data_IF_616155326090
#
_entry.id   IF_616155326090
#
_cell.length_a   1.000
_cell.length_b   1.000
_cell.length_c   1.000
_cell.angle_alpha   90.00
_cell.angle_beta   90.00
_cell.angle_gamma   90.00
#
_symmetry.space_group_name_H-M   'P 1'
#
loop_
_entity.id
_entity.type
_entity.pdbx_description
1 polymer ?
#
# COMPACT_ATOMS: atom_id res chain seq x y z
N UNK A 1 10.72 54.84 76.50
CA UNK A 1 10.76 56.07 75.88
C UNK A 1 11.41 55.74 74.53
N UNK A 2 10.50 56.25 73.32
CA UNK A 2 11.40 55.60 72.19
C UNK A 2 12.45 56.12 71.95
N UNK A 3 13.34 54.57 71.42
CA UNK A 3 14.28 54.78 70.49
C UNK A 3 13.51 54.79 68.99
N UNK A 4 14.01 55.98 68.33
CA UNK A 4 13.63 56.40 66.94
C UNK A 4 15.53 57.11 66.18
N UNK A 5 16.13 56.09 65.74
CA UNK A 5 16.12 55.97 64.26
C UNK A 5 17.15 57.30 63.60
N UNK A 6 18.34 57.28 63.25
CA UNK A 6 19.07 57.24 62.03
C UNK A 6 20.28 56.30 61.65
N UNK A 7 19.85 55.72 60.44
CA UNK A 7 21.15 54.55 59.74
C UNK A 7 22.20 55.66 59.24
N UNK A 8 23.62 55.08 59.50
CA UNK A 8 24.74 55.28 58.37
C UNK A 8 24.45 54.57 57.21
N UNK A 9 24.57 55.66 56.18
CA UNK A 9 25.02 55.63 54.60
C UNK A 9 25.96 54.41 54.26
N UNK A 10 25.75 53.40 53.15
CA UNK A 10 26.55 52.36 52.24
C UNK A 10 27.72 53.50 51.60
N UNK A 11 29.51 52.69 51.98
CA UNK A 11 30.37 52.93 51.43
C UNK A 11 30.29 52.22 49.71
N UNK A 12 30.53 53.10 49.00
CA UNK A 12 30.38 52.92 47.61
C UNK A 12 31.02 51.49 47.14
N UNK A 13 30.70 51.11 46.54
CA UNK A 13 30.99 49.54 46.21
C UNK A 13 31.86 50.06 44.82
N UNK A 14 33.25 49.59 44.70
CA UNK A 14 34.77 49.97 44.32
C UNK A 14 34.02 48.48 42.81
N UNK A 15 33.67 49.33 41.43
CA UNK A 15 33.34 48.81 40.38
C UNK A 15 34.36 47.91 39.75
N UNK A 16 34.18 46.44 39.58
CA UNK A 16 35.41 45.69 39.44
C UNK A 16 35.94 45.87 37.98
N UNK A 17 36.75 45.82 37.11
CA UNK A 17 37.24 46.08 35.81
C UNK A 17 36.70 44.79 34.87
N UNK A 18 36.73 45.28 34.01
CA UNK A 18 35.90 43.73 32.80
C UNK A 18 37.56 42.94 32.61
N UNK A 19 36.95 41.67 32.83
CA UNK A 19 37.85 40.50 32.29
C UNK A 19 38.31 40.79 30.92
N UNK A 20 39.67 40.97 30.89
CA UNK A 20 40.85 40.43 29.53
C UNK A 20 40.40 40.65 28.54
N UNK A 21 40.94 42.28 27.95
CA UNK A 21 41.31 42.29 26.28
C UNK A 21 41.99 41.35 25.72
N UNK A 22 41.20 40.07 24.83
CA UNK A 22 41.67 38.92 24.29
C UNK A 22 42.74 39.81 22.90
N UNK A 23 43.45 39.00 22.59
CA UNK A 23 44.80 38.92 21.88
C UNK A 23 43.86 39.05 20.26
N UNK A 24 45.18 40.00 19.59
CA UNK A 24 44.59 40.22 17.78
C UNK A 24 43.81 39.00 17.73
N UNK A 25 42.60 38.88 16.68
CA UNK A 25 41.61 37.80 15.79
C UNK A 25 43.05 37.92 14.88
N UNK A 26 43.00 36.49 14.65
CA UNK A 26 43.64 36.21 12.95
C UNK A 26 42.74 36.99 11.93
N UNK A 27 42.56 37.54 10.89
CA UNK A 27 41.45 37.68 10.01
C UNK A 27 40.62 36.82 9.24
N UNK A 28 39.26 37.13 9.37
CA UNK A 28 38.61 36.30 8.56
C UNK A 28 38.85 36.15 7.17
N UNK A 29 38.64 35.00 6.99
CA UNK A 29 38.83 34.47 5.36
C UNK A 29 37.36 34.54 4.97
N UNK A 30 36.25 34.23 5.95
CA UNK A 30 35.31 34.03 4.60
C UNK A 30 34.33 35.22 5.41
N UNK A 31 33.66 35.95 3.70
CA UNK A 31 32.62 36.89 4.36
C UNK A 31 31.29 36.88 4.46
N UNK A 32 30.86 37.48 5.14
CA UNK A 32 28.93 37.50 5.15
C UNK A 32 28.43 37.14 3.29
N UNK A 33 27.14 36.81 3.14
CA UNK A 33 26.77 36.46 1.77
C UNK A 33 27.38 35.47 0.90
N UNK A 34 28.54 35.45 1.36
CA UNK A 34 29.13 34.20 0.73
C UNK A 34 27.92 32.40 1.04
N UNK A 35 28.80 31.68 -0.40
CA UNK A 35 27.79 29.99 -0.25
C UNK A 35 28.52 29.70 -0.11
N UNK A 36 28.78 28.37 0.83
CA UNK A 36 29.87 27.08 0.52
C UNK A 36 28.37 25.80 0.93
N UNK A 37 28.53 25.21 -0.31
CA UNK A 37 27.23 24.10 -0.43
C UNK A 37 26.05 24.86 -0.57
N UNK A 38 25.04 24.24 0.57
CA UNK A 38 24.04 24.83 0.69
C UNK A 38 23.73 25.99 1.61
N UNK A 39 24.67 26.23 2.55
CA UNK A 39 24.93 27.55 3.55
C UNK A 39 25.27 28.48 3.16
N UNK A 40 24.04 29.80 3.29
CA UNK A 40 24.41 30.99 2.98
C UNK A 40 24.64 31.49 4.29
N UNK A 41 26.18 32.27 4.27
CA UNK A 41 26.83 33.13 5.66
C UNK A 41 26.11 34.11 5.84
N UNK A 42 25.55 34.75 6.97
CA UNK A 42 25.13 35.21 7.57
C UNK A 42 25.60 36.06 8.02
N UNK A 43 26.37 35.99 9.55
CA UNK A 43 27.36 36.97 10.10
C UNK A 43 28.38 36.09 11.24
N UNK A 44 29.31 36.64 11.37
CA UNK A 44 30.29 36.22 12.57
C UNK A 44 30.04 35.63 13.72
N UNK A 45 30.17 34.59 14.44
CA UNK A 45 29.42 34.15 15.56
C UNK A 45 30.59 34.03 16.45
N UNK A 46 31.74 34.90 16.09
CA UNK A 46 32.90 34.71 16.85
C UNK A 46 33.93 33.42 16.84
N UNK A 47 34.49 33.69 18.01
CA UNK A 47 35.57 32.44 18.22
C UNK A 47 37.33 32.70 18.79
N UNK A 48 37.53 31.81 19.46
CA UNK A 48 38.88 32.39 20.35
C UNK A 48 39.89 32.15 19.91
N UNK A 49 40.04 31.03 19.06
CA UNK A 49 41.17 30.42 18.17
C UNK A 49 41.10 30.53 16.44
N UNK A 50 41.92 30.72 15.86
CA UNK A 50 41.82 30.65 14.34
C UNK A 50 41.30 29.31 14.08
N UNK A 51 40.48 27.65 14.47
CA UNK A 51 39.90 26.77 14.23
C UNK A 51 39.26 26.62 14.56
N UNK A 52 38.96 27.80 15.98
CA UNK A 52 37.23 27.83 16.43
C UNK A 52 36.14 29.19 15.77
N UNK A 53 37.03 29.65 14.66
CA UNK A 53 35.80 30.62 13.98
C UNK A 53 34.49 30.25 13.35
N UNK A 54 33.68 30.69 14.36
CA UNK A 54 31.84 30.26 13.69
C UNK A 54 31.50 31.03 12.94
N UNK A 55 30.91 30.75 11.96
CA UNK A 55 29.89 31.69 11.47
C UNK A 55 28.40 31.38 11.43
N UNK A 56 27.48 32.04 11.72
CA UNK A 56 26.24 32.00 11.23
C UNK A 56 25.65 31.67 10.08
N UNK A 57 25.04 30.34 9.88
CA UNK A 57 25.13 30.24 8.26
C UNK A 57 23.47 29.33 8.64
N UNK A 58 22.69 30.05 7.24
CA UNK A 58 21.13 29.88 6.69
C UNK A 58 21.43 28.77 5.67
N UNK A 59 20.91 27.36 5.97
CA UNK A 59 21.12 26.46 4.95
C UNK A 59 19.64 26.97 4.39
N UNK A 60 20.00 25.88 2.59
CA UNK A 60 18.63 26.24 1.59
C UNK A 60 17.50 25.33 2.29
N UNK A 61 17.48 24.63 3.38
CA UNK A 61 16.65 23.52 4.31
C UNK A 61 15.70 24.37 5.24
N UNK A 62 16.06 26.02 5.28
CA UNK A 62 16.14 26.88 6.45
C UNK A 62 16.12 26.80 7.49
N UNK A 63 17.02 25.87 8.12
CA UNK A 63 18.24 25.92 9.18
C UNK A 63 19.18 26.57 9.51
N UNK A 64 19.23 27.18 10.83
CA UNK A 64 20.25 28.12 10.92
C UNK A 64 20.90 27.30 11.87
N UNK A 65 22.27 27.57 11.83
CA UNK A 65 23.63 26.91 12.61
C UNK A 65 25.00 27.83 12.54
N UNK A 66 25.21 27.70 14.04
CA UNK A 66 26.87 28.22 14.23
C UNK A 66 27.70 27.41 13.77
N UNK A 67 28.47 27.86 12.19
CA UNK A 67 29.30 26.80 11.54
C UNK A 67 31.04 26.97 11.60
N UNK A 68 31.65 25.98 12.25
CA UNK A 68 33.10 26.05 11.51
C UNK A 68 33.20 26.59 10.22
N UNK A 69 34.22 27.93 10.71
CA UNK A 69 35.13 28.16 9.55
C UNK A 69 36.13 27.24 8.79
N UNK A 70 36.49 26.61 9.00
CA UNK A 70 37.33 24.99 8.49
C UNK A 70 36.60 24.34 8.03
N UNK A 71 35.56 24.22 8.46
CA UNK A 71 34.27 22.82 7.71
C UNK A 71 33.42 23.59 6.62
N UNK A 72 33.44 24.71 6.73
CA UNK A 72 33.12 25.30 5.35
C UNK A 72 33.89 25.62 4.35
N UNK A 73 34.76 25.79 4.48
CA UNK A 73 36.60 26.87 3.48
C UNK A 73 36.97 24.64 3.13
N UNK A 74 37.12 24.21 3.80
CA UNK A 74 37.52 22.35 3.45
C UNK A 74 36.07 21.48 2.93
N UNK A 75 35.17 22.06 2.92
CA UNK A 75 33.81 21.14 2.47
C UNK A 75 33.70 19.57 3.31
N UNK A 76 33.96 19.86 4.28
CA UNK A 76 33.14 19.08 5.68
C UNK A 76 32.20 19.23 5.91
N UNK A 77 31.25 20.22 5.96
CA UNK A 77 29.50 20.75 6.47
C UNK A 77 29.00 21.20 4.79
N UNK A 78 28.48 20.26 4.01
CA UNK A 78 27.48 21.24 2.96
C UNK A 78 26.35 21.48 3.20
N UNK A 79 25.73 21.29 3.91
CA UNK A 79 24.22 21.30 4.32
C UNK A 79 24.08 21.33 5.43
N UNK A 80 22.62 21.60 6.32
CA UNK A 80 22.12 21.18 7.49
C UNK A 80 22.44 19.81 8.00
N UNK A 81 22.92 18.90 7.21
CA UNK A 81 22.54 17.20 7.07
C UNK A 81 21.42 17.00 6.24
N UNK A 82 20.76 18.00 5.62
CA UNK A 82 19.44 17.49 4.42
C UNK A 82 19.57 16.97 3.19
N UNK A 83 21.22 17.31 2.56
CA UNK A 83 21.97 16.83 2.04
C UNK A 83 21.78 15.39 1.89
N UNK A 84 22.11 14.85 2.95
CA UNK A 84 22.14 12.84 2.99
C UNK A 84 21.22 12.29 2.49
N UNK A 85 20.03 12.79 2.78
CA UNK A 85 18.75 12.23 2.68
C UNK A 85 18.46 12.33 0.82
N UNK A 86 18.73 13.73 0.68
CA UNK A 86 18.58 13.51 -0.57
C UNK A 86 19.55 13.06 -1.09
N UNK A 87 20.56 12.76 -1.51
CA UNK A 87 21.70 11.84 -1.93
C UNK A 87 20.84 10.92 -1.83
N UNK A 88 20.38 9.84 -1.05
CA UNK A 88 19.91 8.48 -0.30
C UNK A 88 18.57 8.32 -1.14
N UNK A 89 17.63 9.45 -1.07
CA UNK A 89 16.44 9.37 -2.12
C UNK A 89 16.75 9.34 -3.46
N UNK A 90 17.56 9.55 -4.12
CA UNK A 90 17.98 9.88 -5.33
C UNK A 90 18.36 8.10 -5.76
N UNK A 91 19.41 7.75 -5.04
CA UNK A 91 20.09 6.56 -5.00
C UNK A 91 18.79 5.61 -5.13
N UNK A 92 17.99 5.26 -4.06
CA UNK A 92 16.93 4.79 -3.74
C UNK A 92 15.74 4.67 -5.04
N UNK A 93 15.59 6.05 -5.80
CA UNK A 93 14.58 6.04 -6.45
C UNK A 93 14.86 5.45 -8.08
N UNK A 94 16.90 5.83 -8.40
CA UNK A 94 17.32 4.78 -9.06
C UNK A 94 16.84 3.23 -9.23
N UNK A 95 17.64 2.69 -8.30
CA UNK A 95 17.37 1.52 -7.82
C UNK A 95 15.82 1.16 -7.92
N UNK A 96 14.83 1.87 -7.59
CA UNK A 96 13.16 1.56 -7.82
C UNK A 96 13.08 1.61 -9.12
N UNK A 97 13.54 2.56 -9.86
CA UNK A 97 13.35 2.90 -11.37
C UNK A 97 14.01 1.31 -12.01
N UNK A 98 15.15 1.07 -12.00
CA UNK A 98 15.79 0.15 -12.65
C UNK A 98 14.75 -1.54 -12.33
N UNK A 99 14.67 -1.35 -10.73
CA UNK A 99 13.92 -2.46 -10.65
C UNK A 99 11.88 -2.72 -10.84
N UNK A 100 11.66 -1.93 -11.07
CA UNK A 100 10.17 -1.62 -11.32
C UNK A 100 9.68 -0.92 -13.19
N UNK A 101 10.59 -0.53 -13.75
CA UNK A 101 10.32 0.08 -15.04
C UNK A 101 10.46 -0.79 -16.09
N UNK A 102 9.39 -0.76 -17.07
CA UNK A 102 9.31 -1.68 -17.94
C UNK A 102 9.11 -3.28 -17.53
N UNK A 103 9.31 -3.64 -16.57
CA UNK A 103 8.74 -4.73 -15.76
C UNK A 103 7.18 -4.69 -16.22
N UNK A 104 6.82 -5.98 -16.11
CA UNK A 104 5.28 -6.49 -16.14
C UNK A 104 5.04 -7.04 -14.95
N UNK A 105 3.77 -6.51 -13.87
CA UNK A 105 3.27 -7.05 -13.43
C UNK A 105 1.57 -7.38 -13.36
N UNK A 106 2.10 -8.62 -13.11
CA UNK A 106 -0.11 -8.94 -14.00
C UNK A 106 -0.18 -8.48 -15.78
N UNK A 107 -0.85 -7.68 -15.56
CA UNK A 107 -1.34 -7.03 -16.84
C UNK A 107 -0.66 -5.65 -16.78
N UNK A 108 0.06 -5.34 -15.76
CA UNK A 108 -0.16 -3.61 -15.71
C UNK A 108 1.45 -4.04 -16.03
N UNK A 109 1.97 -2.65 -17.19
CA UNK A 109 3.63 -2.61 -17.57
C UNK A 109 4.13 -1.21 -16.65
N UNK A 110 4.73 -0.96 -16.17
CA UNK A 110 5.06 -0.36 -15.39
C UNK A 110 5.71 0.95 -16.67
N UNK A 111 5.27 2.49 -16.60
CA UNK A 111 6.25 3.06 -17.09
C UNK A 111 6.76 4.12 -16.48
N UNK A 112 6.54 4.00 -15.24
CA UNK A 112 7.63 4.77 -14.05
C UNK A 112 7.25 4.87 -12.91
N UNK A 113 8.39 5.25 -12.11
CA UNK A 113 8.07 5.27 -10.45
C UNK A 113 8.18 6.66 -10.17
N UNK A 114 7.06 6.94 -9.32
CA UNK A 114 6.88 8.26 -9.27
C UNK A 114 7.11 8.41 -7.17
N UNK A 115 7.48 10.07 -6.90
CA UNK A 115 7.99 9.89 -5.72
C UNK A 115 6.41 9.64 -4.68
N UNK A 116 7.10 9.64 -3.57
CA UNK A 116 6.01 9.19 -2.52
C UNK A 116 5.44 10.98 -2.28
N UNK A 117 3.97 11.17 -1.96
CA UNK A 117 3.31 12.51 -2.12
C UNK A 117 2.39 12.73 -0.48
N UNK A 118 2.73 13.38 -0.03
CA UNK A 118 2.11 14.00 1.06
C UNK A 118 2.76 13.13 2.44
N UNK A 119 1.77 12.65 3.16
CA UNK A 119 2.15 12.15 4.47
C UNK A 119 2.83 10.46 4.22
N UNK A 120 2.77 9.72 3.02
CA UNK A 120 2.98 8.63 3.09
C UNK A 120 4.69 8.44 1.96
N UNK A 121 5.66 7.85 3.05
CA UNK A 121 6.93 7.34 2.69
C UNK A 121 7.06 6.67 1.14
N UNK A 122 5.82 5.80 1.00
CA UNK A 122 6.14 4.84 -0.23
C UNK A 122 5.74 5.61 -1.94
N UNK A 123 7.15 5.12 -2.48
CA UNK A 123 6.71 5.54 -3.44
C UNK A 123 5.36 5.27 -4.30
N UNK A 124 5.01 5.58 -5.39
CA UNK A 124 4.05 5.26 -6.28
C UNK A 124 4.47 4.96 -7.81
N UNK A 125 3.78 4.08 -8.49
CA UNK A 125 3.65 3.81 -9.97
C UNK A 125 2.84 4.40 -10.65
N UNK A 126 3.50 4.36 -11.98
CA UNK A 126 2.41 4.86 -13.15
C UNK A 126 2.44 3.50 -13.94
N UNK A 127 1.47 2.97 -14.33
CA UNK A 127 1.48 1.85 -15.41
C UNK A 127 0.58 1.55 -16.64
N UNK A 128 1.00 1.26 -17.67
CA UNK A 128 -0.41 0.74 -18.42
C UNK A 128 -0.77 -0.15 -18.60
N UNK A 129 -1.90 -0.84 -18.59
CA UNK A 129 -2.95 -2.05 -18.75
C UNK A 129 -2.54 -2.42 -19.97
N UNK A 130 -2.14 -3.77 -20.18
CA UNK A 130 -2.58 -4.59 -21.62
C UNK A 130 -3.63 -4.43 -22.31
N UNK A 131 -5.00 -4.27 -21.37
CA UNK A 131 -6.12 -3.66 -22.00
C UNK A 131 -6.31 -3.02 -22.76
N UNK A 132 -5.40 -2.50 -23.31
CA UNK A 132 -5.50 -1.09 -24.14
C UNK A 132 -6.58 0.43 -23.55
N UNK A 133 -6.11 0.41 -22.00
CA UNK A 133 -6.73 1.37 -21.39
C UNK A 133 -6.04 2.83 -21.86
N UNK A 134 -6.61 4.48 -22.67
CA UNK A 134 -5.75 4.82 -22.47
C UNK A 134 -5.20 5.90 -21.44
N UNK A 135 -5.93 5.71 -20.07
CA UNK A 135 -5.75 6.23 -18.87
C UNK A 135 -4.62 5.28 -17.95
N UNK A 136 -3.10 5.86 -17.44
CA UNK A 136 -2.14 5.09 -16.96
C UNK A 136 -3.04 4.80 -15.69
N UNK A 137 -2.87 3.45 -14.94
CA UNK A 137 -2.87 3.50 -13.96
C UNK A 137 -1.59 3.73 -13.14
N UNK A 138 -2.37 4.65 -11.80
CA UNK A 138 -1.29 4.98 -10.34
C UNK A 138 -1.77 4.29 -9.28
N UNK A 139 -0.36 4.42 -8.46
CA UNK A 139 -1.10 3.40 -7.16
C UNK A 139 0.25 3.32 -6.46
N UNK A 140 0.20 2.73 -4.94
CA UNK A 140 1.36 2.39 -4.41
C UNK A 140 2.41 1.32 -4.91
N UNK A 141 3.77 1.38 -5.22
CA UNK A 141 4.44 0.47 -5.77
C UNK A 141 4.70 -0.61 -4.70
N UNK A 142 4.43 -0.66 -3.28
CA UNK A 142 3.99 -1.76 -2.54
C UNK A 142 2.50 -2.70 -3.12
N UNK A 143 1.85 -1.95 -3.61
CA UNK A 143 0.92 -2.57 -4.22
C UNK A 143 1.00 -3.95 -5.08
N UNK A 144 2.14 -3.28 -6.41
CA UNK A 144 2.73 -4.37 -7.31
C UNK A 144 3.66 -5.50 -6.57
N UNK A 145 4.25 -5.29 -5.85
CA UNK A 145 5.55 -6.28 -5.05
C UNK A 145 4.54 -6.93 -4.48
N UNK A 146 3.22 -6.46 -3.77
CA UNK A 146 2.31 -7.60 -3.28
C UNK A 146 1.29 -8.36 -3.81
N UNK A 147 1.48 -8.11 -5.25
CA UNK A 147 0.16 -8.45 -6.06
C UNK A 147 -1.54 -8.24 -5.68
N UNK A 148 -1.60 -6.95 -5.11
CA UNK A 148 -2.48 -6.22 -4.81
C UNK A 148 -3.47 -5.67 -6.02
N UNK A 149 -2.53 -4.96 -6.95
CA UNK A 149 -2.90 -4.27 -7.92
C UNK A 149 -2.13 -5.74 -9.38
N UNK A 150 -2.89 -5.76 -10.05
CA UNK A 150 -2.54 -6.98 -11.29
C UNK A 150 -3.08 -6.08 -12.66
N UNK A 151 -3.95 -5.23 -12.80
CA UNK A 151 -4.86 -5.24 -13.78
C UNK A 151 -5.60 -3.90 -13.82
N UNK A 152 -5.95 -2.75 -15.07
CA UNK A 152 -6.85 -2.08 -15.33
C UNK A 152 -8.29 -2.20 -14.40
N UNK A 153 -8.91 -3.13 -14.31
CA UNK A 153 -9.95 -3.76 -13.89
C UNK A 153 -9.60 -3.90 -13.03
N UNK A 154 -10.99 -4.12 -11.65
CA UNK A 154 -11.29 -5.40 -10.85
C UNK A 154 -12.29 -6.10 -11.51
N UNK A 155 -11.92 -7.37 -12.05
CA UNK A 155 -13.38 -8.06 -12.76
C UNK A 155 -13.67 -8.36 -11.92
N UNK A 156 -15.12 -8.85 -11.75
CA UNK A 156 -15.84 -9.68 -11.52
C UNK A 156 -15.81 -11.04 -12.16
N UNK A 157 -15.48 -12.36 -11.79
CA UNK A 157 -14.93 -13.52 -12.66
C UNK A 157 -15.86 -13.78 -13.64
N UNK A 158 -17.27 -13.34 -14.01
CA UNK A 158 -18.43 -13.63 -14.60
C UNK A 158 -18.68 -13.05 -16.10
N UNK A 159 -17.92 -11.85 -16.49
CA UNK A 159 -18.53 -11.32 -17.65
C UNK A 159 -17.50 -11.50 -18.82
N UNK A 160 -18.27 -11.37 -19.86
CA UNK A 160 -17.01 -11.62 -21.54
C UNK A 160 -15.88 -10.57 -21.26
N UNK A 161 -15.61 -9.55 -21.20
CA UNK A 161 -14.28 -9.07 -20.39
C UNK A 161 -13.74 -9.96 -19.88
N UNK A 162 -14.45 -10.48 -18.69
CA UNK A 162 -12.68 -11.35 -17.99
C UNK A 162 -12.69 -12.99 -18.82
N UNK A 163 -13.48 -13.32 -19.61
CA UNK A 163 -13.04 -14.41 -20.51
C UNK A 163 -11.84 -13.77 -21.27
N UNK A 164 -11.80 -13.24 -22.29
CA UNK A 164 -10.58 -12.35 -22.91
C UNK A 164 -9.69 -11.89 -22.10
N UNK A 165 -9.74 -11.49 -20.71
CA UNK A 165 -8.82 -11.30 -19.95
C UNK A 165 -8.16 -12.84 -19.55
N UNK A 166 -9.35 -13.73 -18.70
CA UNK A 166 -8.31 -15.26 -18.86
C UNK A 166 -7.65 -15.56 -19.67
N UNK A 167 -8.47 -15.79 -20.89
CA UNK A 167 -7.19 -16.06 -22.06
C UNK A 167 -6.07 -15.23 -22.58
N UNK A 168 -5.72 -14.00 -22.45
CA UNK A 168 -4.61 -13.44 -22.62
C UNK A 168 -3.71 -13.34 -21.22
N UNK A 169 -3.87 -14.31 -20.44
CA UNK A 169 -3.36 -14.45 -18.95
C UNK A 169 -2.61 -15.94 -19.45
N UNK A 170 -3.89 -16.75 -20.09
CA UNK A 170 -3.31 -17.94 -20.57
C UNK A 170 -2.32 -18.01 -21.73
N UNK A 171 -2.54 -16.72 -22.40
CA UNK A 171 -1.40 -16.76 -23.50
C UNK A 171 -0.18 -16.54 -23.46
N UNK A 172 -0.04 -15.46 -22.39
CA UNK A 172 1.52 -14.91 -21.56
C UNK A 172 2.30 -16.31 -20.93
N UNK A 173 1.40 -16.75 -20.67
CA UNK A 173 1.91 -18.42 -19.76
C UNK A 173 2.29 -19.43 -20.31
N UNK A 174 1.93 -19.16 -21.73
CA UNK A 174 2.33 -20.55 -22.35
C UNK A 174 3.51 -19.69 -23.03
N UNK A 175 3.57 -18.40 -23.49
CA UNK A 175 4.70 -17.91 -23.73
C UNK A 175 6.27 -17.49 -22.69
N UNK A 176 5.74 -18.02 -21.77
CA UNK A 176 6.86 -18.40 -20.60
C UNK A 176 6.91 -17.33 -19.49
N UNK A 177 5.73 -16.24 -19.32
CA UNK A 177 5.51 -15.33 -18.81
C UNK A 177 5.86 -15.96 -16.95
N UNK A 178 7.02 -15.08 -16.71
CA UNK A 178 7.21 -15.48 -15.32
C UNK A 178 6.70 -14.80 -13.90
N UNK A 179 6.10 -13.58 -14.34
CA UNK A 179 5.69 -12.23 -13.64
C UNK A 179 4.53 -12.47 -12.30
N UNK A 180 4.07 -13.89 -12.87
CA UNK A 180 2.92 -14.48 -11.91
C UNK A 180 3.27 -15.17 -10.32
N UNK A 181 3.09 -14.61 -9.65
CA UNK A 181 3.18 -15.57 -8.31
C UNK A 181 2.26 -17.27 -7.99
N UNK A 182 3.11 -17.93 -8.03
CA UNK A 182 2.07 -19.20 -7.87
C UNK A 182 0.70 -19.33 -7.43
N UNK A 183 0.75 -18.27 -6.07
CA UNK A 183 -0.73 -18.14 -5.59
C UNK A 183 -1.46 -17.44 -6.28
N UNK A 184 -1.52 -16.64 -7.70
CA UNK A 184 -2.02 -15.38 -8.10
C UNK A 184 -3.33 -15.80 -8.22
N UNK A 185 -4.48 -14.57 -8.05
CA UNK A 185 -5.90 -15.29 -7.95
C UNK A 185 -6.02 -16.06 -9.47
N UNK A 186 -5.63 -14.88 -10.37
CA UNK A 186 -5.77 -15.61 -11.83
C UNK A 186 -5.46 -16.99 -12.30
N UNK A 187 -4.17 -17.60 -11.99
CA UNK A 187 -3.76 -19.00 -11.75
C UNK A 187 -4.87 -19.43 -11.58
N UNK A 188 -4.99 -19.13 -10.32
CA UNK A 188 -6.26 -20.48 -9.14
C UNK A 188 -7.51 -20.43 -10.10
N UNK A 189 -7.85 -19.61 -10.70
CA UNK A 189 -9.20 -19.38 -11.64
C UNK A 189 -9.19 -20.13 -12.78
N UNK A 190 -7.33 -20.09 -13.27
CA UNK A 190 -7.19 -20.59 -14.36
C UNK A 190 -7.16 -22.63 -14.32
N UNK A 191 -6.49 -22.60 -13.16
CA UNK A 191 -6.44 -24.05 -12.76
C UNK A 191 -7.97 -24.72 -12.03
N UNK A 192 -8.57 -23.67 -11.58
CA UNK A 192 -10.45 -24.60 -10.97
C UNK A 192 -11.13 -24.69 -12.90
N UNK A 193 -10.52 -23.99 -13.55
CA UNK A 193 -11.12 -24.48 -14.88
C UNK A 193 -10.50 -25.33 -15.75
N UNK A 194 -9.29 -26.27 -15.28
CA UNK A 194 -7.84 -27.24 -15.96
C UNK A 194 -7.74 -26.00 -16.52
N UNK A 195 -7.32 -25.35 -17.26
CA UNK A 195 -6.28 -24.40 -18.25
C UNK A 195 -4.84 -24.16 -18.00
N UNK A 196 -4.78 -24.83 -16.77
CA UNK A 196 -3.34 -24.61 -16.22
C UNK A 196 -2.84 -25.02 -15.06
N UNK A 197 -1.52 -25.38 -14.72
CA UNK A 197 -1.39 -26.37 -13.95
C UNK A 197 -0.28 -25.97 -12.55
N UNK A 198 -0.87 -25.17 -11.58
CA UNK A 198 0.25 -24.94 -10.40
C UNK A 198 0.91 -25.25 -10.27
N UNK A 199 0.97 -26.71 -10.03
CA UNK A 199 2.47 -27.13 -9.45
C UNK A 199 3.21 -27.73 -10.39
N UNK A 200 3.02 -27.67 -12.05
CA UNK A 200 4.14 -27.70 -12.77
C UNK A 200 4.33 -26.14 -13.43
N UNK A 201 3.46 -25.50 -13.07
CA UNK A 201 3.69 -24.02 -13.68
C UNK A 201 3.08 -23.86 -15.31
N UNK A 202 2.79 -25.11 -16.24
CA UNK A 202 2.92 -25.19 -17.28
C UNK A 202 0.81 -24.94 -18.12
N UNK A 203 0.47 -24.24 -19.23
CA UNK A 203 -0.38 -24.55 -19.62
C UNK A 203 -0.73 -25.89 -19.95
N UNK A 204 -1.72 -26.65 -19.92
CA UNK A 204 -2.19 -27.60 -20.12
C UNK A 204 -2.95 -27.79 -21.07
N UNK A 205 -3.07 -28.92 -21.71
CA UNK A 205 -4.18 -29.33 -22.98
C UNK A 205 -5.73 -28.52 -23.44
N UNK A 206 -6.10 -28.89 -22.50
CA UNK A 206 -7.33 -27.66 -22.06
C UNK A 206 -6.96 -26.28 -22.35
N UNK A 207 -6.31 -25.76 -21.69
CA UNK A 207 -5.88 -24.21 -21.58
C UNK A 207 -5.32 -24.39 -23.33
N UNK A 208 -4.38 -24.99 -23.73
CA UNK A 208 -4.21 -25.27 -25.43
C UNK A 208 -5.24 -24.59 -26.54
N UNK A 209 -6.64 -26.03 -26.01
CA UNK A 209 -7.53 -26.18 -26.93
C UNK A 209 -8.51 -24.80 -26.66
N UNK A 210 -8.14 -23.95 -25.01
CA UNK A 210 -8.82 -22.54 -25.06
C UNK A 210 -8.35 -21.15 -25.77
N UNK A 211 -6.95 -21.41 -26.16
CA UNK A 211 -6.34 -20.33 -26.98
C UNK A 211 -6.51 -20.76 -27.41
N UNK A 212 -6.91 -21.77 -29.05
CA UNK A 212 -7.12 -22.25 -30.21
C UNK A 212 -8.57 -21.86 -30.42
N UNK A 213 -9.91 -21.73 -29.87
CA UNK A 213 -10.89 -21.28 -30.08
C UNK A 213 -11.54 -20.44 -29.70
N UNK A 214 -10.85 -19.69 -28.95
CA UNK A 214 -10.70 -18.27 -28.60
C UNK A 214 -11.74 -18.23 -26.89
N UNK A 215 -12.17 -19.58 -26.71
CA UNK A 215 -13.36 -19.16 -25.57
C UNK A 215 -12.37 -19.81 -24.59
N UNK A 216 -12.17 -19.90 -23.24
CA UNK A 216 -12.05 -20.88 -22.07
C UNK A 216 -12.97 -21.69 -21.58
N UNK A 217 -12.40 -22.93 -22.14
CA UNK A 217 -13.01 -24.18 -22.05
C UNK A 217 -12.41 -24.89 -20.81
N UNK A 218 -13.34 -25.58 -20.27
CA UNK A 218 -13.20 -26.20 -18.85
C UNK A 218 -14.25 -25.17 -17.80
N UNK A 219 -15.17 -26.21 -17.63
CA UNK A 219 -15.98 -25.35 -16.60
C UNK A 219 -16.55 -27.05 -16.47
N UNK A 220 -16.36 -27.70 -15.34
CA UNK A 220 -17.84 -28.77 -15.29
C UNK A 220 -19.11 -28.43 -15.31
N UNK A 221 -19.93 -29.10 -15.92
CA UNK A 221 -21.78 -28.94 -15.68
C UNK A 221 -21.86 -28.78 -14.73
N UNK A 222 -21.54 -28.89 -13.43
CA UNK A 222 -21.57 -29.53 -12.12
C UNK A 222 -22.57 -28.12 -11.61
N UNK A 223 -21.72 -26.91 -12.27
CA UNK A 223 -22.40 -25.32 -11.52
C UNK A 223 -23.44 -25.13 -12.42
N UNK A 224 -23.95 -25.29 -13.61
CA UNK A 224 -25.31 -25.05 -14.33
C UNK A 224 -26.09 -26.31 -13.42
N UNK A 225 -25.87 -27.70 -13.10
CA UNK A 225 -26.43 -28.39 -12.36
C UNK A 225 -27.04 -27.61 -10.60
N UNK A 226 -26.25 -26.69 -10.55
CA UNK A 226 -26.82 -25.67 -9.39
C UNK A 226 -28.08 -25.53 -9.46
N UNK A 227 -28.99 -26.12 -9.25
CA UNK A 227 -30.41 -25.99 -9.54
C UNK A 227 -31.20 -24.77 -10.37
N UNK A 228 -31.69 -25.44 -10.92
CA UNK A 228 -33.00 -25.36 -11.45
C UNK A 228 -33.62 -24.60 -10.14
N UNK A 229 -34.04 -23.08 -10.16
CA UNK A 229 -34.54 -22.70 -8.87
C UNK A 229 -35.94 -23.80 -8.63
N UNK A 230 -35.85 -24.77 -7.34
CA UNK A 230 -36.37 -25.43 -6.67
C UNK A 230 -38.12 -24.87 -6.86
N UNK A 231 -38.97 -25.81 -7.52
CA UNK A 231 -40.30 -25.41 -7.49
C UNK A 231 -40.85 -24.51 -6.38
N UNK A 232 -41.86 -23.94 -5.99
CA UNK A 232 -42.48 -24.07 -4.64
C UNK A 232 -43.12 -25.12 -4.03
N UNK A 233 -43.71 -26.20 -4.94
CA UNK A 233 -43.87 -27.58 -4.09
C UNK A 233 -42.82 -28.10 -3.97
N UNK A 234 -41.70 -28.39 -4.08
CA UNK A 234 -40.50 -28.94 -3.99
C UNK A 234 -40.25 -28.28 -2.82
N UNK A 235 -39.94 -26.92 -2.62
CA UNK A 235 -39.73 -25.86 -1.33
C UNK A 235 -40.69 -26.33 -0.32
N UNK A 236 -42.14 -26.55 -0.58
CA UNK A 236 -42.70 -27.07 0.55
C UNK A 236 -42.87 -28.36 0.86
N UNK A 237 -42.47 -28.90 0.05
CA UNK A 237 -42.67 -30.43 0.68
C UNK A 237 -41.11 -30.77 1.54
N UNK A 238 -39.73 -29.55 1.30
CA UNK A 238 -38.85 -30.10 2.09
C UNK A 238 -38.59 -29.61 3.72
N UNK A 239 -40.12 -28.12 3.17
CA UNK A 239 -40.02 -27.88 4.73
C UNK A 239 -41.17 -28.48 5.59
N UNK A 240 -42.01 -29.10 5.15
CA UNK A 240 -43.08 -29.58 5.70
C UNK A 240 -41.79 -30.95 6.17
N UNK A 241 -41.37 -31.75 6.07
CA UNK A 241 -40.45 -32.66 6.23
C UNK A 241 -39.54 -32.10 7.54
N UNK A 242 -39.14 -31.13 7.57
CA UNK A 242 -38.31 -30.33 9.00
C UNK A 242 -39.47 -30.42 9.73
N UNK A 243 -40.95 -29.93 9.83
CA UNK A 243 -41.82 -29.93 11.11
C UNK A 243 -42.20 -31.84 11.71
N UNK A 244 -42.05 -32.62 10.70
CA UNK A 244 -42.24 -33.80 11.10
C UNK A 244 -41.57 -34.47 12.41
N UNK A 245 -42.08 -35.56 13.13
CA UNK A 245 -41.38 -35.66 14.68
C UNK A 245 -40.57 -36.36 14.29
N UNK A 246 -39.85 -36.00 15.56
CA UNK A 246 -38.21 -37.17 15.24
C UNK A 246 -37.02 -36.32 14.00
N UNK A 247 -37.54 -35.11 13.18
CA UNK A 247 -37.09 -34.81 12.16
C UNK A 247 -36.05 -33.64 12.29
N UNK A 248 -34.84 -33.34 12.53
CA UNK A 248 -34.14 -32.03 12.20
C UNK A 248 -33.97 -31.40 11.45
N UNK A 249 -34.16 -30.03 11.06
CA UNK A 249 -33.29 -29.51 10.21
C UNK A 249 -32.33 -29.71 9.39
N UNK A 250 -31.22 -30.08 10.27
CA UNK A 250 -29.65 -30.71 10.29
C UNK A 250 -29.97 -32.03 9.32
N UNK A 251 -31.12 -33.19 9.73
CA UNK A 251 -31.26 -33.92 8.94
C UNK A 251 -31.76 -33.93 7.86
N UNK A 252 -32.85 -32.99 7.82
CA UNK A 252 -33.22 -32.64 6.21
C UNK A 252 -32.19 -32.49 5.40
N UNK A 253 -31.57 -31.60 5.55
CA UNK A 253 -30.77 -30.54 5.18
C UNK A 253 -29.84 -31.88 4.62
N UNK A 254 -29.30 -32.47 5.00
CA UNK A 254 -28.31 -33.53 4.41
C UNK A 254 -28.59 -34.34 3.82
N UNK A 255 -30.02 -34.78 3.65
CA UNK A 255 -30.38 -35.94 2.80
C UNK A 255 -31.01 -35.23 1.65
N UNK A 256 -31.30 -34.25 1.52
CA UNK A 256 -31.74 -33.50 0.77
C UNK A 256 -31.17 -32.68 -0.10
N UNK A 257 -29.53 -32.87 0.35
CA UNK A 257 -28.68 -32.08 -0.67
C UNK A 257 -29.00 -30.73 -0.22
N UNK A 258 -29.45 -29.63 0.85
CA UNK A 258 -30.12 -28.61 0.51
C UNK A 258 -29.35 -27.63 1.78
N UNK A 259 -28.37 -26.36 1.61
CA UNK A 259 -27.46 -25.66 2.65
C UNK A 259 -28.49 -25.90 3.44
N UNK A 260 -28.28 -26.03 4.54
CA UNK A 260 -29.15 -26.16 6.32
C UNK A 260 -29.18 -24.48 6.30
N UNK A 261 -28.84 -23.38 5.91
CA UNK A 261 -28.86 -21.80 6.06
C UNK A 261 -30.43 -21.63 5.21
N UNK A 262 -30.01 -22.27 4.39
CA UNK A 262 -31.23 -22.39 2.84
C UNK A 262 -32.67 -22.64 3.57
N UNK A 263 -32.21 -23.77 3.74
CA UNK A 263 -33.51 -24.95 4.32
C UNK A 263 -34.28 -24.07 5.68
N UNK A 264 -33.28 -23.31 6.64
CA UNK A 264 -33.85 -22.60 7.72
C UNK A 264 -34.85 -21.27 7.42
N UNK A 265 -34.15 -20.82 6.32
CA UNK A 265 -35.11 -19.58 5.71
C UNK A 265 -36.20 -19.69 4.93
N UNK A 266 -36.06 -21.05 4.06
CA UNK A 266 -37.43 -21.55 3.38
C UNK A 266 -38.90 -21.77 4.57
N UNK A 267 -38.00 -22.38 6.00
CA UNK A 267 -38.91 -22.99 7.27
C UNK A 267 -39.60 -21.81 7.56
N UNK A 268 -38.42 -20.46 7.78
CA UNK A 268 -39.39 -19.54 8.53
C UNK A 268 -39.82 -18.71 7.02
N UNK A 269 -40.22 -18.57 6.02
CA UNK A 269 -40.95 -17.74 4.76
C UNK A 269 -41.67 -18.78 4.36
N UNK A 270 -41.89 -20.02 4.61
CA UNK A 270 -43.05 -21.14 4.00
C UNK A 270 -43.28 -21.48 5.21
N UNK A 271 -43.40 -21.16 6.54
CA UNK A 271 -43.87 -21.71 7.71
C UNK A 271 -45.98 -22.03 7.38
N UNK A 272 -46.47 -20.67 7.33
CA UNK A 272 -47.83 -20.51 7.08
C UNK A 272 -48.43 -21.45 6.11
N UNK A 273 -47.79 -21.91 4.87
CA UNK A 273 -47.99 -22.43 3.79
C UNK A 273 -48.15 -23.82 4.02
N UNK A 274 -47.44 -24.53 5.21
CA UNK A 274 -46.87 -25.52 5.80
C UNK A 274 -47.74 -26.35 6.89
N UNK A 275 -48.22 -25.12 7.88
CA UNK A 275 -48.74 -25.33 9.12
C UNK A 275 -50.03 -26.22 9.10
N UNK A 276 -50.25 -27.09 9.78
CA UNK A 276 -51.84 -27.92 9.45
C UNK A 276 -52.57 -26.72 10.02
N UNK A 277 -53.60 -26.21 8.87
CA UNK A 277 -54.95 -25.54 9.98
C UNK A 277 -55.02 -26.72 11.21
N UNK A 278 -55.12 -25.73 12.25
CA UNK A 278 -55.18 -25.93 13.81
C UNK A 278 -57.24 -25.42 13.50
N UNK A 279 -57.98 -26.45 12.93
CA UNK A 279 -59.21 -26.78 13.23
C UNK A 279 -59.50 -27.99 13.80
N UNK A 280 -60.40 -28.00 14.59
CA UNK A 280 -61.38 -28.66 15.38
C UNK A 280 -61.35 -30.13 15.94
N UNK A 281 -60.69 -29.67 17.35
CA UNK A 281 -60.93 -30.23 18.91
C UNK A 281 -61.23 -29.68 20.16
N UNK A 282 -62.32 -29.06 20.18
CA UNK A 282 -63.30 -28.75 21.20
C UNK A 282 -64.42 -29.46 20.85
N UNK A 283 -64.39 -30.66 21.70
CA UNK A 283 -65.78 -31.31 22.22
C UNK A 283 -64.91 -32.46 23.19
#
# INVERSE_FOLDING_TARGET
MNLMSNPPTPRAAEERPPASAGRPRGARRIKPGEKYGRWLVQSDAGGDRALAYRWNCRCDCGTERAVLEYALLYNETQSCGCLVPDKIFEKRMAAARERFVGRVFGWLTVADVLPATGASRSYRFRAYCACGSETPKEGVLSNLASGHVISCCSPAPHTEASQRMLLGVLAQLRDGATHYPKYHRVLRVLAERGAYDLDTQTVTDLGHRSLASGQLLGYIESNRRARAPRSRSEKLALVRETFRPGCTVDQVARDSGVAKSLLSRWRTQLRDSVAPTEQGAAA
#
